data_IF_396254352411
#
_entry.id   IF_396254352411
#
_cell.length_a   1.000
_cell.length_b   1.000
_cell.length_c   1.000
_cell.angle_alpha   90.00
_cell.angle_beta   90.00
_cell.angle_gamma   90.00
#
_symmetry.space_group_name_H-M   'P 1'
#
loop_
_entity.id
_entity.type
_entity.pdbx_description
1 polymer ?
#
# COMPACT_ATOMS: atom_id res chain seq x y z
N UNK A 1 -28.74 11.70 -24.06
CA UNK A 1 -27.73 11.28 -23.08
C UNK A 1 -27.37 11.09 -21.94
N UNK A 2 -27.74 10.42 -20.67
CA UNK A 2 -27.66 10.23 -19.31
C UNK A 2 -27.03 11.39 -18.58
N UNK A 3 -27.78 12.08 -17.84
CA UNK A 3 -27.11 13.04 -16.99
C UNK A 3 -26.63 13.04 -15.48
N UNK A 4 -26.29 11.48 -15.32
CA UNK A 4 -26.33 10.91 -14.04
C UNK A 4 -24.49 10.14 -13.84
N UNK A 5 -23.77 11.05 -14.48
CA UNK A 5 -22.70 10.08 -14.33
C UNK A 5 -21.31 11.51 -13.28
N UNK A 6 -21.31 10.77 -12.15
CA UNK A 6 -20.94 12.29 -11.12
C UNK A 6 -19.47 12.47 -11.55
N UNK A 7 -19.19 13.63 -11.25
CA UNK A 7 -18.26 14.22 -12.05
C UNK A 7 -16.89 13.90 -11.41
N UNK A 8 -17.24 13.48 -9.92
CA UNK A 8 -16.08 12.68 -9.50
C UNK A 8 -16.11 11.63 -9.83
N UNK A 9 -14.24 10.70 -10.35
CA UNK A 9 -14.62 9.19 -10.91
C UNK A 9 -14.27 8.32 -9.06
N UNK A 10 -14.00 9.27 -7.83
CA UNK A 10 -13.45 8.33 -6.98
C UNK A 10 -15.06 8.08 -6.21
N UNK A 11 -14.92 6.86 -5.16
CA UNK A 11 -16.03 6.77 -4.12
C UNK A 11 -15.45 7.40 -3.17
N UNK A 12 -16.59 8.15 -2.40
CA UNK A 12 -16.41 8.28 -0.95
C UNK A 12 -16.56 7.08 -0.16
N UNK A 13 -15.19 7.39 1.34
CA UNK A 13 -14.29 6.10 2.10
C UNK A 13 -16.39 5.12 2.48
N UNK A 14 -17.54 5.95 2.18
CA UNK A 14 -18.57 5.41 3.38
C UNK A 14 -19.49 5.14 2.04
N UNK A 15 -19.30 5.36 0.91
CA UNK A 15 -20.80 5.38 -0.08
C UNK A 15 -20.40 4.23 -1.15
N UNK A 16 -21.17 3.79 -1.38
CA UNK A 16 -21.16 2.63 -2.51
C UNK A 16 -21.02 3.24 -3.63
N UNK A 17 -20.91 2.10 -5.30
CA UNK A 17 -20.37 2.60 -5.93
C UNK A 17 -21.64 3.36 -6.82
N UNK A 18 -22.33 3.83 -6.64
CA UNK A 18 -23.64 5.12 -7.18
C UNK A 18 -23.78 5.91 -5.91
N UNK A 19 -22.58 6.17 -4.72
CA UNK A 19 -22.73 7.74 -4.09
C UNK A 19 -23.53 7.37 -2.78
N UNK A 20 -24.60 5.94 -2.48
CA UNK A 20 -25.50 6.52 -1.42
C UNK A 20 -24.51 5.77 0.14
N UNK A 21 -25.15 6.29 0.89
CA UNK A 21 -24.09 6.10 2.38
C UNK A 21 -24.72 4.20 2.46
N UNK A 22 -23.18 3.67 2.87
CA UNK A 22 -22.97 2.58 3.24
C UNK A 22 -23.44 2.05 4.70
N UNK A 23 -24.03 0.81 5.25
CA UNK A 23 -23.93 0.50 6.59
C UNK A 23 -22.50 0.46 6.50
N UNK A 24 -21.78 0.24 8.10
CA UNK A 24 -20.14 0.07 8.30
C UNK A 24 -19.79 -1.27 8.34
N UNK A 25 -20.83 -2.46 8.26
CA UNK A 25 -20.51 -3.85 8.15
C UNK A 25 -19.97 -3.83 6.21
N UNK A 26 -20.90 -3.44 5.71
CA UNK A 26 -20.59 -3.22 4.17
C UNK A 26 -19.02 -1.91 3.79
N UNK A 27 -18.95 -1.19 4.18
CA UNK A 27 -17.71 -0.22 4.48
C UNK A 27 -16.56 -1.46 4.54
N UNK A 28 -16.64 -2.37 5.88
CA UNK A 28 -15.54 -3.17 6.10
C UNK A 28 -15.41 -4.14 5.42
N UNK A 29 -16.63 -4.99 4.75
CA UNK A 29 -16.31 -5.81 3.62
C UNK A 29 -15.98 -5.90 2.19
N UNK A 30 -16.29 -4.47 1.75
CA UNK A 30 -16.44 -3.95 0.03
C UNK A 30 -14.79 -3.28 0.52
N UNK A 31 -14.01 -3.07 1.48
CA UNK A 31 -12.77 -2.62 1.28
C UNK A 31 -11.79 -3.25 2.11
N UNK A 32 -11.62 -4.93 2.32
CA UNK A 32 -11.71 -5.52 3.26
C UNK A 32 -9.69 -5.15 3.03
N UNK A 33 -9.20 -4.80 2.02
CA UNK A 33 -7.66 -4.84 1.66
C UNK A 33 -7.38 -3.62 1.93
N UNK A 34 -7.88 -2.15 1.43
CA UNK A 34 -7.47 -1.05 2.19
C UNK A 34 -7.53 -1.11 3.38
N UNK A 35 -8.50 -1.59 4.68
CA UNK A 35 -9.24 -1.80 5.97
C UNK A 35 -7.57 -2.60 6.38
N UNK A 36 -7.16 -3.65 6.19
CA UNK A 36 -6.45 -4.74 6.66
C UNK A 36 -5.04 -4.20 6.18
N UNK A 37 -4.80 -3.29 4.97
CA UNK A 37 -3.47 -2.28 5.29
C UNK A 37 -3.68 -1.08 6.05
N UNK A 38 -4.09 -0.14 5.98
CA UNK A 38 -4.40 0.81 7.15
C UNK A 38 -4.49 -0.04 8.67
N UNK A 39 -4.72 -1.15 9.03
CA UNK A 39 -4.41 -1.53 10.18
C UNK A 39 -2.72 -2.07 10.28
N UNK A 40 -2.50 -3.03 9.69
CA UNK A 40 -1.04 -3.50 9.26
C UNK A 40 -0.24 -2.35 9.59
N UNK A 41 -0.27 -1.39 8.54
CA UNK A 41 0.64 -0.33 8.90
C UNK A 41 0.84 0.60 10.02
N UNK A 42 -0.40 0.64 10.60
CA UNK A 42 -0.57 1.34 12.04
C UNK A 42 0.20 0.77 13.23
N UNK A 43 -0.15 -0.95 12.82
CA UNK A 43 0.38 -1.63 13.77
C UNK A 43 2.00 -1.46 14.15
N UNK A 44 1.97 -2.04 12.72
CA UNK A 44 3.76 -1.60 12.69
C UNK A 44 4.22 -0.78 13.20
N UNK A 45 3.83 0.53 12.89
CA UNK A 45 4.27 1.38 13.29
C UNK A 45 4.16 1.54 14.58
N UNK A 46 3.25 1.11 15.08
CA UNK A 46 3.33 0.96 16.56
C UNK A 46 4.13 0.44 17.22
N UNK A 47 4.62 -1.17 17.03
CA UNK A 47 5.24 -1.87 17.14
C UNK A 47 7.18 -1.50 16.74
N UNK A 48 7.19 -0.86 15.70
CA UNK A 48 8.54 -0.86 15.11
C UNK A 48 8.92 0.83 14.76
N UNK A 49 8.16 1.70 14.82
CA UNK A 49 8.09 3.04 14.76
C UNK A 49 8.46 3.62 13.09
N UNK A 50 9.58 4.23 12.40
CA UNK A 50 10.12 4.25 11.34
C UNK A 50 10.92 3.83 10.91
N UNK A 51 11.08 3.40 9.69
CA UNK A 51 12.37 2.48 8.94
C UNK A 51 13.43 3.62 8.89
N UNK A 52 14.56 3.37 9.35
CA UNK A 52 15.70 4.08 8.86
C UNK A 52 16.78 3.27 8.30
N UNK A 53 17.67 4.19 7.47
CA UNK A 53 18.50 3.66 6.31
C UNK A 53 19.52 3.08 7.28
N UNK A 54 19.74 3.28 8.24
CA UNK A 54 21.08 2.92 9.01
C UNK A 54 21.12 2.33 10.44
N UNK A 55 19.43 2.09 10.28
CA UNK A 55 19.11 0.87 11.59
C UNK A 55 19.77 0.78 12.94
N UNK A 56 20.33 1.64 13.44
CA UNK A 56 20.98 2.21 14.40
C UNK A 56 20.88 1.20 15.77
N UNK A 57 19.67 1.18 16.27
CA UNK A 57 18.76 0.40 17.35
C UNK A 57 18.44 -1.02 16.81
N UNK A 58 18.44 -2.06 17.77
CA UNK A 58 17.78 -3.13 17.52
C UNK A 58 17.07 -3.42 17.26
N UNK A 59 15.86 -2.27 17.40
CA UNK A 59 14.14 -2.25 17.24
C UNK A 59 14.43 -2.57 15.74
N UNK A 60 15.10 -1.41 15.06
CA UNK A 60 15.22 -1.04 13.70
C UNK A 60 15.79 -2.29 12.56
N UNK A 61 16.93 -3.26 13.42
CA UNK A 61 17.40 -4.64 12.78
C UNK A 61 16.13 -5.20 11.84
N UNK A 62 14.94 -5.31 12.71
CA UNK A 62 13.88 -5.93 12.26
C UNK A 62 13.63 -5.31 10.59
N UNK A 63 13.18 -3.95 10.83
CA UNK A 63 12.72 -3.23 9.43
C UNK A 63 14.01 -3.48 8.33
N UNK A 64 15.13 -3.47 8.85
CA UNK A 64 16.03 -3.14 7.92
C UNK A 64 16.50 -4.78 7.25
N UNK A 65 16.00 -6.03 7.72
CA UNK A 65 15.71 -6.68 7.03
C UNK A 65 14.42 -7.29 6.19
N UNK A 66 13.18 -6.34 6.16
CA UNK A 66 12.39 -6.53 5.69
C UNK A 66 12.23 -5.59 4.69
N UNK A 67 13.14 -4.31 4.57
CA UNK A 67 13.20 -3.00 3.19
C UNK A 67 14.09 -3.77 1.89
N UNK A 68 13.60 -2.98 1.12
CA UNK A 68 13.73 -3.50 -0.15
C UNK A 68 15.57 -2.56 -0.32
N UNK A 69 16.47 -2.99 -0.82
CA UNK A 69 17.71 -3.02 -1.11
C UNK A 69 17.98 -3.02 -2.65
N UNK A 70 18.52 -1.92 -3.65
CA UNK A 70 18.93 -2.53 -4.74
C UNK A 70 19.90 -3.30 -5.39
N UNK A 71 20.87 -4.06 -4.50
CA UNK A 71 21.70 -4.66 -4.75
C UNK A 71 20.90 -5.96 -4.79
N UNK A 72 19.89 -6.41 -3.38
CA UNK A 72 19.60 -7.58 -3.75
C UNK A 72 18.64 -7.96 -4.60
N UNK A 73 18.46 -7.57 -6.17
CA UNK A 73 18.39 -7.97 -7.24
C UNK A 73 19.33 -8.92 -7.58
N UNK A 74 20.63 -8.60 -7.73
CA UNK A 74 21.81 -9.24 -8.14
C UNK A 74 22.54 -10.37 -7.56
N UNK A 75 22.60 -9.46 -6.19
CA UNK A 75 23.67 -9.99 -5.16
C UNK A 75 22.52 -11.45 -4.40
N UNK A 76 21.41 -11.28 -3.95
CA UNK A 76 20.13 -11.84 -3.46
C UNK A 76 19.24 -11.97 -4.09
N UNK A 77 18.68 -12.27 -5.12
CA UNK A 77 17.23 -12.51 -5.67
C UNK A 77 16.37 -12.95 -4.54
N UNK A 78 16.71 -13.93 -3.73
CA UNK A 78 15.55 -14.36 -2.58
C UNK A 78 15.41 -12.90 -2.11
N UNK A 79 16.35 -12.43 -1.59
CA UNK A 79 15.96 -11.24 -0.48
C UNK A 79 15.15 -10.34 -1.37
N UNK A 80 15.58 -10.37 -2.57
CA UNK A 80 14.28 -8.90 -3.37
C UNK A 80 13.32 -9.76 -3.45
N UNK A 81 12.70 -10.89 -3.94
CA UNK A 81 12.08 -11.41 -4.01
C UNK A 81 11.03 -11.14 -2.74
N UNK A 82 11.25 -11.76 -1.58
CA UNK A 82 10.73 -11.42 -0.41
C UNK A 82 10.55 -9.74 0.25
N UNK A 83 11.58 -9.30 0.03
CA UNK A 83 11.33 -7.98 0.21
C UNK A 83 10.14 -6.85 -0.62
N UNK A 84 9.64 -7.44 -1.81
CA UNK A 84 8.53 -7.39 -2.77
C UNK A 84 7.76 -6.94 -1.99
N UNK A 85 7.20 -8.13 -0.72
CA UNK A 85 6.14 -8.42 -0.40
C UNK A 85 6.07 -7.63 0.95
N UNK A 86 7.64 -7.40 1.66
CA UNK A 86 7.56 -6.97 3.41
C UNK A 86 7.79 -5.53 3.17
N UNK A 87 8.83 -4.87 2.05
CA UNK A 87 9.10 -3.67 2.28
C UNK A 87 7.37 -2.96 1.97
N UNK A 88 6.70 -2.97 0.80
CA UNK A 88 5.19 -2.68 1.07
C UNK A 88 4.44 -2.31 2.87
N UNK A 89 5.00 -2.71 3.48
CA UNK A 89 4.05 -2.10 4.88
C UNK A 89 5.15 -1.60 5.76
N UNK A 90 6.52 -1.13 5.75
CA UNK A 90 7.09 -0.07 6.63
C UNK A 90 7.27 1.50 5.71
N UNK A 91 7.49 2.29 6.42
CA UNK A 91 7.50 3.67 6.63
C UNK A 91 8.56 4.74 7.08
N UNK A 92 9.04 5.20 6.42
CA UNK A 92 10.22 5.82 7.03
C UNK A 92 10.26 7.61 7.27
N UNK A 93 8.97 8.08 7.44
CA UNK A 93 8.49 9.31 7.69
C UNK A 93 7.22 9.37 7.84
N UNK A 94 6.68 10.23 8.93
CA UNK A 94 4.78 10.39 8.87
C UNK A 94 4.20 11.23 7.70
N UNK A 95 4.76 12.09 7.19
CA UNK A 95 4.20 12.59 5.95
C UNK A 95 4.19 11.15 4.58
N UNK A 96 4.60 10.36 4.80
CA UNK A 96 4.98 9.28 3.79
C UNK A 96 3.49 8.65 4.18
N UNK A 97 3.60 8.13 5.30
CA UNK A 97 2.29 7.63 6.34
C UNK A 97 0.99 8.13 5.80
N UNK A 98 0.65 9.50 5.90
CA UNK A 98 -0.19 10.28 6.15
C UNK A 98 -0.65 10.58 4.44
N UNK A 99 0.41 10.57 3.62
CA UNK A 99 -0.33 10.54 1.96
C UNK A 99 -0.48 9.06 1.24
N UNK A 100 0.37 7.93 1.55
CA UNK A 100 -0.20 7.00 1.65
C UNK A 100 -1.51 6.48 2.32
N UNK A 101 -1.97 6.27 3.39
CA UNK A 101 -2.93 6.83 3.60
C UNK A 101 -4.10 7.35 2.82
N UNK A 102 -4.19 8.23 2.76
CA UNK A 102 -4.67 9.63 1.77
C UNK A 102 -5.30 8.39 0.61
N UNK A 103 -3.95 8.08 -0.52
CA UNK A 103 -4.17 7.68 -1.67
C UNK A 103 -5.01 6.28 -1.20
N UNK A 104 -4.36 5.79 -0.38
CA UNK A 104 -5.25 4.20 -0.07
C UNK A 104 -7.06 4.14 0.33
N UNK A 105 -7.66 5.56 1.31
CA UNK A 105 -8.87 5.88 1.27
C UNK A 105 -9.82 6.42 0.02
N UNK A 106 -8.47 7.22 -1.02
CA UNK A 106 -9.24 7.65 -2.13
C UNK A 106 -9.49 6.88 -3.24
N UNK A 107 -8.21 6.57 -3.61
CA UNK A 107 -8.11 5.40 -4.66
C UNK A 107 -8.36 4.12 -4.78
N UNK A 108 -8.08 3.51 -4.01
CA UNK A 108 -7.27 2.13 -3.63
C UNK A 108 -9.06 1.82 -3.18
N UNK A 109 -9.64 2.22 -2.35
CA UNK A 109 -11.34 1.79 -1.72
C UNK A 109 -12.08 1.79 -3.04
N UNK A 110 -11.82 2.86 -3.76
CA UNK A 110 -12.65 3.03 -4.87
C UNK A 110 -12.26 2.07 -6.27
N UNK A 111 -11.10 1.23 -5.81
CA UNK A 111 -10.56 0.03 -6.76
C UNK A 111 -11.32 -0.99 -6.64
N UNK A 112 -11.23 -1.07 -4.95
CA UNK A 112 -11.83 -2.42 -4.30
C UNK A 112 -13.43 -2.01 -4.77
N UNK A 113 -13.68 -1.30 -4.83
CA UNK A 113 -15.94 -1.15 -4.86
C UNK A 113 -15.86 -0.99 -6.43
N UNK A 114 -15.01 -1.09 -7.63
CA UNK A 114 -15.36 -0.75 -8.71
C UNK A 114 -14.67 -1.94 -9.82
N UNK A 115 -13.85 -2.99 -8.93
CA UNK A 115 -13.25 -3.79 -9.63
C UNK A 115 -13.21 -5.07 -8.95
N UNK A 116 -13.36 -5.08 -7.72
CA UNK A 116 -13.20 -6.10 -6.52
C UNK A 116 -12.02 -5.70 -5.91
N UNK A 117 -11.77 -6.70 -4.42
CA UNK A 117 -10.72 -6.49 -3.99
C UNK A 117 -9.58 -7.85 -4.26
N UNK A 118 -9.75 -8.67 -5.12
CA UNK A 118 -8.53 -9.28 -5.66
C UNK A 118 -8.10 -8.67 -6.54
N UNK A 119 -8.43 -8.16 -7.87
CA UNK A 119 -8.24 -7.67 -8.37
C UNK A 119 -7.67 -6.30 -8.36
N UNK A 120 -8.08 -5.38 -6.84
CA UNK A 120 -7.50 -4.32 -6.23
C UNK A 120 -6.32 -4.80 -6.02
N UNK A 121 -6.19 -5.65 -5.26
CA UNK A 121 -4.66 -6.40 -4.97
C UNK A 121 -3.67 -6.69 -5.79
N UNK A 122 -4.08 -7.54 -6.80
CA UNK A 122 -3.30 -7.97 -7.96
C UNK A 122 -2.88 -6.73 -8.55
N UNK A 123 -3.45 -5.48 -8.63
CA UNK A 123 -2.94 -3.94 -9.68
C UNK A 123 -2.05 -3.38 -8.54
N UNK A 124 -2.41 -3.41 -7.42
CA UNK A 124 -1.18 -2.92 -6.35
C UNK A 124 0.28 -3.25 -6.00
N UNK A 125 0.21 -4.83 -5.78
CA UNK A 125 1.17 -5.59 -6.17
C UNK A 125 2.08 -5.52 -7.12
N UNK A 126 0.96 -5.46 -8.34
CA UNK A 126 1.76 -5.92 -9.64
C UNK A 126 2.84 -3.85 -10.13
N UNK A 127 1.45 -3.14 -9.59
CA UNK A 127 2.73 -1.93 -9.64
C UNK A 127 3.19 -1.37 -8.93
N UNK A 128 3.39 -2.21 -7.62
CA UNK A 128 4.71 -2.29 -6.85
C UNK A 128 5.52 -2.38 -7.30
N UNK A 129 5.34 -4.16 -7.56
CA UNK A 129 6.50 -4.46 -7.93
C UNK A 129 7.46 -4.19 -9.29
N UNK A 130 6.66 -3.53 -10.66
CA UNK A 130 7.00 -2.97 -11.20
C UNK A 130 7.55 -1.51 -11.09
N UNK A 131 7.60 -0.73 -10.28
CA UNK A 131 7.70 0.10 -10.03
C UNK A 131 9.26 0.07 -8.78
N UNK A 132 9.36 -1.05 -8.32
CA UNK A 132 11.01 -2.05 -7.37
C UNK A 132 11.46 -2.05 -8.38
N UNK A 133 11.15 -2.52 -9.36
CA UNK A 133 12.23 -3.29 -10.51
C UNK A 133 12.80 -2.02 -10.95
N UNK A 134 12.00 -1.40 -12.19
CA UNK A 134 12.31 -0.16 -13.00
C UNK A 134 13.78 0.66 -11.58
N UNK A 135 12.90 0.77 -10.19
CA UNK A 135 13.62 1.98 -9.42
C UNK A 135 15.38 1.40 -9.19
N UNK A 136 15.35 -0.19 -9.28
CA UNK A 136 16.08 -1.05 -8.71
C UNK A 136 17.18 -0.50 -9.75
N UNK A 137 16.92 -0.92 -11.08
CA UNK A 137 17.27 -1.25 -12.41
C UNK A 137 18.33 0.42 -12.68
N UNK A 138 17.52 1.45 -12.40
CA UNK A 138 17.75 2.62 -12.51
C UNK A 138 19.16 3.38 -11.22
N UNK A 139 18.72 3.11 -9.80
CA UNK A 139 19.79 3.32 -9.03
C UNK A 139 20.79 2.29 -8.80
N UNK A 140 20.93 1.33 -9.89
CA UNK A 140 22.15 0.13 -9.90
C UNK A 140 22.94 0.11 -11.15
N UNK A 141 21.89 0.65 -12.24
CA UNK A 141 22.82 1.40 -13.70
C UNK A 141 24.07 2.30 -13.26
#
# INVERSE_FOLDING_TARGET
>A
MSGDRPTWPMIWPWSDGKGNRMHWRDVLNSRRFSVIYLLIIALLFALFGLGSRTCPIPSDAVICDFVMRPYNLFEAPHVFVFTLFSSFWFHNNPDHILLTAALIVVFLQTAEIRIGTKRAMIAVFGIHALVVVIMTLYLYA
#
